data_IF_494483066282
#
_entry.id   IF_494483066282
#
_cell.length_a   1.000
_cell.length_b   1.000
_cell.length_c   1.000
_cell.angle_alpha   90.00
_cell.angle_beta   90.00
_cell.angle_gamma   90.00
#
_symmetry.space_group_name_H-M   'P 1'
#
loop_
_entity.id
_entity.type
_entity.pdbx_description
1 polymer ?
#
# COMPACT_ATOMS: atom_id res chain seq x y z
N UNK A 1 -76.31 17.76 -7.76
CA UNK A 1 -75.01 18.87 -8.43
C UNK A 1 -74.34 20.02 -7.61
N UNK A 2 -73.45 19.81 -7.16
CA UNK A 2 -72.30 18.89 -6.67
C UNK A 2 -71.50 19.86 -5.73
N UNK A 3 -71.36 20.26 -4.31
CA UNK A 3 -70.82 20.98 -3.64
C UNK A 3 -69.86 19.84 -2.96
N UNK A 4 -68.64 19.24 -3.90
CA UNK A 4 -67.85 18.95 -3.33
C UNK A 4 -66.42 19.12 -3.81
N UNK A 5 -65.87 20.58 -3.10
CA UNK A 5 -64.51 20.74 -3.62
C UNK A 5 -63.82 20.78 -2.14
N UNK A 6 -63.86 19.46 -1.83
CA UNK A 6 -63.33 19.48 -0.52
C UNK A 6 -61.60 20.05 -0.45
N UNK A 7 -61.44 21.07 0.21
CA UNK A 7 -59.92 21.63 0.81
C UNK A 7 -59.18 20.90 0.92
N UNK A 8 -58.46 20.36 -0.20
CA UNK A 8 -57.33 19.11 -0.50
C UNK A 8 -55.82 20.12 -0.07
N UNK A 9 -56.03 20.86 0.60
CA UNK A 9 -54.47 21.28 1.24
C UNK A 9 -54.38 21.33 2.57
N UNK A 10 -53.20 20.29 3.48
CA UNK A 10 -53.23 20.24 4.77
C UNK A 10 -52.68 21.62 5.01
N UNK A 11 -53.10 22.47 5.88
CA UNK A 11 -52.99 23.78 6.61
C UNK A 11 -51.22 23.49 6.94
N UNK A 12 -51.28 22.05 7.61
CA UNK A 12 -49.96 22.19 8.35
C UNK A 12 -48.81 22.31 7.04
N UNK A 13 -49.12 21.04 6.41
CA UNK A 13 -47.66 21.24 5.34
C UNK A 13 -47.86 22.47 4.36
N UNK A 14 -49.00 23.56 3.92
CA UNK A 14 -48.64 24.71 3.79
C UNK A 14 -47.77 25.60 4.44
N UNK A 15 -47.90 25.72 5.84
CA UNK A 15 -47.22 25.99 6.95
C UNK A 15 -45.73 25.88 6.81
N UNK A 16 -45.73 24.05 6.36
CA UNK A 16 -44.20 23.89 6.58
C UNK A 16 -43.39 24.62 5.56
N UNK A 17 -44.28 24.24 4.10
CA UNK A 17 -43.59 24.57 3.02
C UNK A 17 -43.00 25.78 3.27
N UNK A 18 -44.10 27.00 3.29
CA UNK A 18 -43.65 27.91 3.67
C UNK A 18 -42.63 28.59 4.88
N UNK A 19 -42.20 27.72 5.86
CA UNK A 19 -41.50 28.10 6.28
C UNK A 19 -39.80 27.10 5.69
N UNK A 20 -40.00 26.01 4.80
CA UNK A 20 -38.68 26.07 4.24
C UNK A 20 -38.21 26.76 2.87
N UNK A 21 -39.28 27.68 2.61
CA UNK A 21 -39.15 28.55 1.26
C UNK A 21 -38.48 29.66 1.73
N UNK A 22 -38.46 30.16 3.60
CA UNK A 22 -38.53 31.05 4.18
C UNK A 22 -37.07 30.88 4.71
N UNK A 23 -36.45 29.64 4.70
CA UNK A 23 -34.98 29.02 5.02
C UNK A 23 -34.40 29.12 4.05
N UNK A 24 -34.37 28.61 3.14
CA UNK A 24 -33.96 28.96 1.60
C UNK A 24 -33.96 30.27 1.41
N UNK A 25 -35.16 30.90 1.22
CA UNK A 25 -34.84 32.02 1.09
C UNK A 25 -33.21 33.39 1.47
N UNK A 26 -33.42 32.76 2.97
CA UNK A 26 -32.46 33.11 3.56
C UNK A 26 -31.18 32.66 3.91
N UNK A 27 -31.22 31.63 3.33
CA UNK A 27 -29.54 30.97 2.24
C UNK A 27 -29.49 31.77 1.26
N UNK A 28 -30.80 31.86 0.20
CA UNK A 28 -30.04 32.79 -0.97
C UNK A 28 -30.06 34.14 -0.59
N UNK A 29 -30.38 34.75 0.34
CA UNK A 29 -30.53 36.15 0.49
C UNK A 29 -28.91 36.12 1.38
N UNK A 30 -28.13 35.25 2.04
CA UNK A 30 -26.96 34.74 2.34
C UNK A 30 -25.70 34.60 1.41
N UNK A 31 -26.67 34.16 -0.33
CA UNK A 31 -25.99 34.62 -0.86
C UNK A 31 -25.65 35.92 -1.93
N UNK A 32 -26.49 36.54 -1.72
CA UNK A 32 -26.76 38.12 -2.13
C UNK A 32 -25.75 38.90 -1.35
N UNK A 33 -25.31 39.00 -0.04
CA UNK A 33 -24.46 39.72 0.35
C UNK A 33 -23.28 38.76 0.07
N UNK A 34 -22.58 39.19 -1.08
CA UNK A 34 -21.27 39.29 -1.12
C UNK A 34 -19.87 39.02 -0.74
N UNK A 35 -19.74 37.69 0.43
CA UNK A 35 -18.26 37.69 0.66
C UNK A 35 -18.68 35.51 0.62
N UNK A 36 -17.51 35.00 0.50
CA UNK A 36 -17.57 33.68 -0.21
C UNK A 36 -17.53 33.25 -1.35
N UNK A 37 -18.15 33.57 -2.03
CA UNK A 37 -18.44 33.00 -3.90
C UNK A 37 -17.17 33.09 -4.11
N UNK A 38 -15.84 33.54 -4.01
CA UNK A 38 -14.82 33.45 -4.65
C UNK A 38 -13.99 32.28 -3.52
N UNK A 39 -14.23 32.39 -2.06
CA UNK A 39 -13.59 30.98 -1.60
C UNK A 39 -14.45 30.08 -1.97
N UNK A 40 -15.37 29.63 -2.09
CA UNK A 40 -16.48 28.35 -2.24
C UNK A 40 -16.04 28.10 -3.87
N UNK A 41 -15.98 28.59 -4.54
CA UNK A 41 -15.33 28.85 -5.80
C UNK A 41 -13.79 27.94 -5.64
N UNK A 42 -13.09 28.70 -5.20
CA UNK A 42 -11.39 28.25 -4.89
C UNK A 42 -11.55 26.73 -4.04
N UNK A 43 -12.31 26.30 -2.95
CA UNK A 43 -12.32 25.47 -2.24
C UNK A 43 -13.19 24.16 -3.20
N UNK A 44 -13.73 24.21 -4.17
CA UNK A 44 -14.19 23.47 -5.16
C UNK A 44 -13.27 23.19 -6.42
N UNK A 45 -12.54 24.31 -7.00
CA UNK A 45 -11.83 24.16 -7.76
C UNK A 45 -10.45 22.76 -7.05
N UNK A 46 -9.79 23.55 -6.01
CA UNK A 46 -9.19 22.79 -4.97
C UNK A 46 -9.21 21.56 -5.04
N UNK A 47 -10.52 21.17 -4.49
CA UNK A 47 -11.75 19.92 -4.33
C UNK A 47 -11.16 18.86 -5.76
N UNK A 48 -12.17 19.48 -6.87
CA UNK A 48 -11.74 19.03 -8.21
C UNK A 48 -10.01 18.77 -8.66
N UNK A 49 -9.00 19.78 -8.36
CA UNK A 49 -7.44 19.17 -8.49
C UNK A 49 -7.28 18.26 -7.86
N UNK A 50 -7.50 18.33 -6.59
CA UNK A 50 -7.10 17.06 -5.76
C UNK A 50 -7.84 15.84 -5.75
N UNK A 51 -9.14 15.52 -6.81
CA UNK A 51 -9.85 14.59 -7.34
C UNK A 51 -9.23 14.04 -8.05
N UNK A 52 -8.96 14.96 -9.16
CA UNK A 52 -7.91 14.68 -10.72
C UNK A 52 -6.49 14.00 -10.47
N UNK A 53 -5.88 14.77 -9.30
CA UNK A 53 -4.47 14.13 -9.20
C UNK A 53 -4.91 12.51 -8.39
N UNK A 54 -5.56 12.54 -7.39
CA UNK A 54 -6.31 11.15 -7.31
C UNK A 54 -6.63 9.90 -8.44
N UNK A 55 -7.32 10.52 -8.87
CA UNK A 55 -7.76 9.55 -10.51
C UNK A 55 -6.44 9.24 -10.85
N UNK A 56 -5.27 10.07 -11.08
CA UNK A 56 -4.32 9.78 -12.28
C UNK A 56 -3.33 8.97 -11.37
N UNK A 57 -2.95 9.03 -10.42
CA UNK A 57 -2.22 8.27 -9.33
C UNK A 57 -2.83 6.85 -8.86
N UNK A 58 -4.43 6.64 -9.37
CA UNK A 58 -5.20 5.22 -9.18
C UNK A 58 -4.70 4.77 -10.33
N UNK A 59 -4.93 5.56 -11.31
CA UNK A 59 -5.09 4.69 -12.90
C UNK A 59 -3.25 4.47 -13.05
N UNK A 60 -2.26 5.03 -12.69
CA UNK A 60 -0.84 4.68 -12.75
C UNK A 60 -0.36 3.30 -11.53
N UNK A 61 -1.32 3.06 -10.97
CA UNK A 61 -1.37 2.31 -9.65
C UNK A 61 -2.15 0.70 -10.62
N UNK A 62 -2.99 1.13 -11.14
CA UNK A 62 -3.96 -0.16 -11.82
C UNK A 62 -2.74 -0.60 -12.73
N UNK A 63 -2.36 0.40 -13.35
CA UNK A 63 -1.34 0.07 -14.75
C UNK A 63 0.07 -1.04 -14.14
N UNK A 64 0.11 -0.73 -13.08
CA UNK A 64 1.25 -1.11 -11.99
C UNK A 64 0.57 -2.67 -12.09
N UNK A 65 -0.46 -2.44 -11.80
CA UNK A 65 -1.40 -4.06 -10.69
C UNK A 65 -1.35 -5.03 -11.76
N UNK A 66 -1.47 -4.14 -13.42
CA UNK A 66 -1.78 -5.16 -14.82
C UNK A 66 -0.61 -5.60 -14.84
N UNK A 67 0.93 -4.72 -15.09
CA UNK A 67 2.44 -5.31 -15.12
C UNK A 67 2.41 -6.47 -14.04
N UNK A 68 2.02 -6.53 -13.25
CA UNK A 68 2.38 -7.44 -12.07
C UNK A 68 1.57 -8.77 -12.49
N UNK A 69 0.10 -9.03 -12.40
CA UNK A 69 -0.64 -9.43 -13.24
C UNK A 69 -0.02 -10.40 -14.22
N UNK A 70 0.52 -9.38 -15.70
CA UNK A 70 0.73 -10.57 -16.69
C UNK A 70 2.60 -11.11 -16.56
N UNK A 71 2.87 -10.44 -15.65
CA UNK A 71 4.21 -11.05 -15.17
C UNK A 71 4.06 -12.00 -14.20
N UNK A 72 2.88 -12.33 -13.42
CA UNK A 72 2.55 -13.49 -12.67
C UNK A 72 2.14 -14.30 -13.52
N UNK A 73 0.73 -14.39 -14.93
CA UNK A 73 1.19 -14.87 -15.49
C UNK A 73 1.79 -15.62 -16.38
N UNK A 74 2.73 -14.61 -16.30
CA UNK A 74 4.20 -15.20 -17.71
C UNK A 74 4.51 -16.70 -16.45
N UNK A 75 5.01 -16.05 -15.42
CA UNK A 75 5.53 -17.45 -14.71
C UNK A 75 4.87 -18.31 -14.01
N UNK A 76 3.46 -18.33 -14.19
CA UNK A 76 2.45 -19.06 -14.02
C UNK A 76 2.74 -20.42 -15.25
N UNK A 77 2.72 -20.21 -16.83
CA UNK A 77 2.54 -19.80 -18.05
C UNK A 77 4.15 -21.34 -18.39
N UNK A 78 4.97 -20.41 -17.65
CA UNK A 78 6.57 -20.97 -17.65
C UNK A 78 6.86 -22.30 -16.57
N UNK A 79 5.95 -23.01 -15.71
CA UNK A 79 5.42 -23.88 -14.62
C UNK A 79 6.37 -23.39 -13.77
N UNK A 80 6.45 -23.71 -12.37
CA UNK A 80 6.68 -23.24 -11.17
C UNK A 80 7.76 -24.76 -10.75
N UNK A 81 8.92 -24.91 -11.20
CA UNK A 81 9.82 -25.78 -10.64
C UNK A 81 10.25 -25.54 -9.22
N UNK A 82 9.28 -26.15 -8.52
CA UNK A 82 9.13 -26.68 -7.04
C UNK A 82 9.81 -27.88 -6.94
N UNK A 83 11.47 -27.44 -6.56
CA UNK A 83 12.74 -28.19 -5.72
C UNK A 83 12.47 -28.47 -4.38
N UNK A 84 11.60 -28.95 -4.07
CA UNK A 84 11.59 -29.95 -2.48
C UNK A 84 12.46 -30.40 -1.64
N UNK A 85 13.53 -29.68 -1.20
CA UNK A 85 14.43 -29.78 -0.58
C UNK A 85 14.17 -30.18 0.91
N UNK A 86 14.31 -31.88 0.95
CA UNK A 86 13.69 -32.40 1.61
C UNK A 86 13.70 -32.56 3.17
N UNK A 87 12.43 -33.26 3.92
CA UNK A 87 12.33 -33.76 4.33
C UNK A 87 11.76 -35.18 4.44
N UNK A 88 12.84 -35.87 4.74
CA UNK A 88 12.46 -37.49 5.25
C UNK A 88 12.19 -37.82 6.49
N UNK A 89 11.24 -38.84 6.75
CA UNK A 89 10.55 -39.57 7.86
C UNK A 89 9.20 -39.54 7.89
N UNK A 90 7.91 -40.17 8.20
CA UNK A 90 8.50 -41.95 8.15
C UNK A 90 7.04 -42.64 7.62
N UNK A 91 7.45 -43.25 6.91
CA UNK A 91 6.21 -44.88 6.99
C UNK A 91 4.93 -44.21 6.14
N UNK A 92 4.51 -45.28 5.07
CA UNK A 92 5.07 -46.90 4.74
C UNK A 92 4.02 -47.24 3.40
N UNK A 93 4.35 -47.82 2.42
CA UNK A 93 3.10 -48.80 1.68
C UNK A 93 3.43 -48.49 0.14
N UNK A 94 4.58 -49.65 -0.27
CA UNK A 94 3.89 -50.70 -1.69
C UNK A 94 4.29 -49.83 -2.98
N UNK A 95 5.60 -51.07 -3.06
CA UNK A 95 5.23 -51.24 -4.80
C UNK A 95 6.46 -50.51 -5.54
N UNK A 96 7.40 -51.73 -6.16
CA UNK A 96 7.75 -51.81 -7.04
C UNK A 96 9.71 -51.75 -7.12
N UNK A 97 10.18 -52.81 -6.83
CA UNK A 97 11.49 -52.93 -7.24
C UNK A 97 12.55 -51.80 -7.90
N UNK A 98 12.74 -50.92 -7.48
CA UNK A 98 13.98 -49.83 -8.43
C UNK A 98 14.99 -50.18 -7.49
N UNK A 99 16.04 -50.78 -7.87
CA UNK A 99 17.68 -51.47 -7.66
C UNK A 99 18.19 -50.36 -8.23
N UNK A 100 18.37 -49.02 -7.41
CA UNK A 100 19.25 -47.82 -7.61
C UNK A 100 20.40 -48.15 -6.94
N UNK A 101 21.72 -48.50 -7.80
CA UNK A 101 23.23 -48.30 -7.70
C UNK A 101 23.73 -46.90 -7.33
N UNK A 102 23.67 -46.97 -5.99
CA UNK A 102 24.46 -45.83 -5.27
C UNK A 102 26.13 -45.48 -5.85
N UNK A 103 26.56 -45.17 -6.91
CA UNK A 103 27.97 -44.71 -7.04
C UNK A 103 28.15 -44.27 -5.94
N UNK A 104 28.25 -44.45 -4.70
CA UNK A 104 29.12 -43.54 -3.35
C UNK A 104 30.23 -42.78 -4.34
N UNK A 105 30.63 -41.67 -5.04
CA UNK A 105 31.80 -40.83 -5.05
C UNK A 105 32.00 -40.62 -3.53
N UNK A 106 32.98 -40.96 -2.95
CA UNK A 106 33.82 -40.88 -1.56
C UNK A 106 34.47 -39.72 -1.67
N UNK A 107 33.82 -38.36 -1.75
CA UNK A 107 34.60 -37.31 -1.36
C UNK A 107 35.63 -37.38 0.02
N UNK A 108 36.58 -37.05 0.22
CA UNK A 108 37.30 -37.22 1.00
C UNK A 108 36.75 -36.09 1.76
N UNK A 109 37.30 -35.85 2.92
CA UNK A 109 36.83 -34.94 3.85
C UNK A 109 37.33 -33.99 3.90
N UNK A 110 37.12 -32.71 3.55
CA UNK A 110 37.41 -31.06 3.37
C UNK A 110 37.96 -30.71 4.98
N UNK A 111 39.34 -30.18 4.77
CA UNK A 111 39.78 -29.60 6.46
C UNK A 111 38.87 -29.14 6.61
N UNK A 112 38.75 -28.44 8.54
CA UNK A 112 37.85 -27.41 8.94
C UNK A 112 38.37 -26.22 8.27
N UNK A 113 37.36 -25.49 8.19
CA UNK A 113 37.91 -24.27 7.68
C UNK A 113 38.18 -23.36 8.83
N UNK A 114 39.52 -22.39 8.35
CA UNK A 114 40.48 -21.89 9.14
C UNK A 114 39.83 -20.92 9.89
N UNK A 115 40.22 -20.32 10.73
CA UNK A 115 39.86 -19.35 11.48
C UNK A 115 39.44 -18.21 11.23
N UNK A 116 40.57 -17.91 9.89
CA UNK A 116 39.95 -16.70 9.27
C UNK A 116 38.99 -16.81 8.45
N UNK A 117 38.09 -17.77 7.74
CA UNK A 117 36.72 -18.21 7.35
C UNK A 117 35.92 -18.14 8.49
N UNK A 118 35.82 -18.34 9.84
CA UNK A 118 35.00 -18.74 10.37
C UNK A 118 34.64 -17.00 10.72
N UNK A 119 35.55 -16.24 10.85
CA UNK A 119 35.33 -14.87 11.15
C UNK A 119 34.96 -13.93 10.44
N UNK A 120 34.90 -14.31 9.15
CA UNK A 120 34.92 -13.85 7.50
C UNK A 120 33.12 -14.16 7.67
N UNK A 121 32.92 -15.25 8.32
CA UNK A 121 31.53 -15.86 8.24
C UNK A 121 30.60 -15.12 8.78
N UNK A 122 30.87 -14.69 10.11
CA UNK A 122 30.36 -14.30 11.37
C UNK A 122 30.47 -12.93 11.09
N UNK A 123 31.01 -11.81 10.26
CA UNK A 123 31.28 -10.93 9.66
C UNK A 123 30.06 -10.16 8.20
N UNK A 124 29.86 -11.21 8.07
CA UNK A 124 28.81 -11.39 6.88
C UNK A 124 27.88 -11.53 7.29
N UNK A 125 27.48 -12.66 8.17
CA UNK A 125 26.17 -13.12 9.06
C UNK A 125 25.59 -11.72 9.70
N UNK A 126 26.78 -11.11 10.50
CA UNK A 126 26.35 -9.87 10.98
C UNK A 126 25.68 -8.70 9.78
N UNK A 127 26.33 -8.48 8.65
CA UNK A 127 26.02 -7.66 7.68
C UNK A 127 24.78 -8.06 7.13
N UNK A 128 24.12 -9.44 7.37
CA UNK A 128 22.93 -9.75 6.48
C UNK A 128 21.68 -9.51 7.54
N UNK A 129 21.95 -9.89 8.88
CA UNK A 129 20.91 -9.31 9.85
C UNK A 129 20.73 -7.95 10.19
N UNK A 130 21.68 -7.17 9.68
CA UNK A 130 21.71 -5.52 9.82
C UNK A 130 20.28 -5.18 8.30
N UNK A 131 21.00 -5.73 7.10
CA UNK A 131 20.16 -5.94 5.77
C UNK A 131 18.80 -6.10 6.54
N UNK A 132 19.03 -7.06 6.91
CA UNK A 132 17.19 -7.68 7.17
C UNK A 132 16.42 -6.72 8.12
N UNK A 133 17.07 -6.09 9.30
CA UNK A 133 16.68 -5.21 9.99
C UNK A 133 16.09 -3.67 9.33
N UNK A 134 17.03 -3.60 8.28
CA UNK A 134 16.76 -1.89 7.54
C UNK A 134 15.43 -2.44 6.95
N UNK A 135 15.33 -3.92 6.35
CA UNK A 135 14.07 -4.02 5.38
C UNK A 135 12.75 -3.72 6.03
N UNK A 136 13.07 -4.61 7.35
CA UNK A 136 12.03 -4.26 8.41
C UNK A 136 11.28 -3.07 8.60
N UNK A 137 12.40 -2.18 8.78
CA UNK A 137 12.12 -0.44 8.81
C UNK A 137 11.57 -0.11 8.43
N UNK A 138 12.24 -0.48 6.57
CA UNK A 138 11.91 0.41 5.80
C UNK A 138 10.27 0.49 5.18
N UNK A 139 10.06 -1.00 5.82
CA UNK A 139 8.57 -1.49 5.49
C UNK A 139 7.75 -0.79 6.29
N UNK A 140 8.08 -0.73 7.43
CA UNK A 140 7.22 -0.23 8.50
C UNK A 140 6.97 1.66 8.18
N UNK A 141 7.86 1.83 7.80
CA UNK A 141 7.79 3.28 7.00
C UNK A 141 7.07 3.44 5.87
N UNK A 142 7.26 2.29 5.00
CA UNK A 142 6.16 2.33 3.78
C UNK A 142 4.73 2.58 4.45
N UNK A 143 4.62 1.46 5.05
CA UNK A 143 3.34 1.45 5.96
C UNK A 143 2.72 2.51 6.79
N UNK A 144 3.48 3.44 7.40
CA UNK A 144 3.04 4.81 7.94
C UNK A 144 2.98 5.94 6.42
N UNK A 145 3.71 5.83 5.98
CA UNK A 145 3.52 6.82 4.65
C UNK A 145 2.49 7.16 4.48
N UNK A 146 1.81 5.29 4.03
CA UNK A 146 0.33 4.78 3.67
C UNK A 146 -0.87 5.34 4.52
N UNK A 147 -0.57 5.41 5.80
CA UNK A 147 -1.44 5.25 6.64
C UNK A 147 -1.73 7.20 6.72
N UNK A 148 -0.79 7.48 6.64
CA UNK A 148 -0.90 9.60 6.38
C UNK A 148 -0.94 10.20 5.07
N UNK A 149 -1.15 9.36 4.31
CA UNK A 149 -1.69 9.62 3.26
C UNK A 149 -3.03 9.25 2.88
N UNK A 150 -3.54 8.14 3.34
CA UNK A 150 -4.84 8.00 3.64
C UNK A 150 -5.73 9.15 4.99
N UNK A 151 -4.97 9.13 6.42
CA UNK A 151 -5.30 10.55 6.63
C UNK A 151 -5.31 12.54 6.06
N UNK A 152 -4.69 12.37 5.28
CA UNK A 152 -4.96 13.17 4.50
C UNK A 152 -6.04 13.42 3.72
N UNK A 153 -6.52 11.75 2.88
CA UNK A 153 -7.91 12.23 2.57
C UNK A 153 -8.93 12.07 3.10
N UNK A 154 -9.13 11.71 4.57
CA UNK A 154 -10.15 11.22 5.58
C UNK A 154 -10.20 13.11 6.51
N UNK A 155 -9.15 13.64 6.66
CA UNK A 155 -9.36 14.78 8.06
C UNK A 155 -8.49 16.03 6.99
N UNK A 156 -9.44 16.79 6.51
CA UNK A 156 -9.23 17.84 5.78
C UNK A 156 -8.84 19.17 6.38
N UNK A 157 -9.05 19.24 7.68
CA UNK A 157 -8.64 19.82 8.68
C UNK A 157 -7.03 20.13 8.85
N UNK A 158 -6.35 18.83 8.63
CA UNK A 158 -4.98 18.54 9.12
C UNK A 158 -4.38 18.16 8.24
N UNK A 159 -4.88 18.26 6.76
CA UNK A 159 -4.34 17.61 5.87
C UNK A 159 -2.55 18.21 5.85
N UNK A 160 -2.69 19.22 5.68
CA UNK A 160 -1.25 19.85 5.45
C UNK A 160 -0.15 19.36 6.78
N UNK A 161 -0.69 18.80 7.88
CA UNK A 161 0.38 18.54 8.58
C UNK A 161 0.53 16.84 8.23
N UNK A 162 0.16 16.52 7.78
CA UNK A 162 -0.17 14.34 7.31
C UNK A 162 0.43 14.59 5.99
N UNK A 163 0.96 15.33 4.99
CA UNK A 163 1.50 15.66 4.53
C UNK A 163 2.89 16.33 4.51
N UNK A 164 3.33 16.56 5.30
CA UNK A 164 4.57 16.79 6.04
C UNK A 164 4.94 16.21 6.41
N UNK A 165 4.57 14.76 7.16
CA UNK A 165 4.65 14.30 7.89
C UNK A 165 5.21 12.62 6.70
N UNK A 166 4.45 12.74 5.52
CA UNK A 166 4.96 11.88 4.71
C UNK A 166 6.07 11.91 3.92
N UNK A 167 6.16 13.41 3.86
CA UNK A 167 7.08 13.96 3.59
C UNK A 167 8.22 13.54 4.00
N UNK A 168 8.57 13.29 5.48
CA UNK A 168 9.55 13.40 6.23
C UNK A 168 9.98 11.88 6.53
N UNK A 169 8.73 11.18 6.28
CA UNK A 169 8.73 9.47 6.51
C UNK A 169 9.17 9.13 5.19
N UNK A 170 9.17 9.75 4.42
CA UNK A 170 9.69 9.39 2.53
C UNK A 170 11.06 10.13 2.97
N UNK A 171 11.08 10.88 3.63
CA UNK A 171 13.18 11.02 3.42
C UNK A 171 13.81 10.02 4.04
N UNK A 172 13.45 9.92 5.36
CA UNK A 172 14.14 8.55 6.45
C UNK A 172 13.95 7.17 5.47
N UNK A 173 13.09 7.38 5.03
CA UNK A 173 12.41 5.84 4.10
C UNK A 173 13.89 5.55 3.38
N UNK A 174 14.09 6.88 2.22
CA UNK A 174 15.25 7.13 1.17
C UNK A 174 16.53 6.92 1.95
N UNK A 175 16.71 7.52 3.16
CA UNK A 175 17.94 7.36 3.87
C UNK A 175 18.63 5.69 4.39
N UNK A 176 17.24 4.64 5.14
CA UNK A 176 17.41 3.85 5.02
C UNK A 176 17.72 2.71 3.99
N UNK A 177 16.96 3.07 2.78
CA UNK A 177 17.28 2.76 1.13
C UNK A 177 18.46 2.92 0.89
N UNK A 178 19.10 3.69 1.00
CA UNK A 178 20.53 4.43 1.18
C UNK A 178 21.69 3.45 1.57
N UNK A 179 21.67 3.60 2.92
CA UNK A 179 22.39 2.57 3.87
C UNK A 179 22.28 1.37 3.49
N UNK A 180 20.57 0.42 3.48
CA UNK A 180 20.59 -1.09 3.09
C UNK A 180 21.30 -1.49 1.66
N UNK A 181 21.44 -0.51 0.16
CA UNK A 181 22.08 -0.54 -0.89
C UNK A 181 23.70 -0.42 -0.37
N UNK A 182 24.05 0.13 0.62
CA UNK A 182 25.91 0.11 0.77
C UNK A 182 25.69 -0.95 1.28
N UNK A 183 25.23 -1.73 2.53
CA UNK A 183 24.88 -2.93 2.98
C UNK A 183 25.18 -3.98 2.06
N UNK A 184 24.30 -4.19 1.04
CA UNK A 184 24.18 -4.85 0.12
C UNK A 184 25.34 -4.97 -0.99
N UNK A 185 25.58 -3.88 -1.54
CA UNK A 185 26.84 -3.49 -2.46
C UNK A 185 28.35 -4.49 -1.33
N UNK A 186 28.35 -3.94 -0.22
CA UNK A 186 29.22 -4.81 0.98
C UNK A 186 29.15 -6.50 0.67
N UNK A 187 27.88 -6.60 0.77
CA UNK A 187 27.95 -8.15 0.71
C UNK A 187 28.09 -8.96 -0.74
N UNK A 188 27.66 -8.49 -1.59
CA UNK A 188 28.28 -8.49 -2.96
C UNK A 188 29.55 -7.99 -3.55
N UNK A 189 30.17 -7.38 -3.40
CA UNK A 189 31.62 -7.57 -3.53
C UNK A 189 32.41 -8.01 -2.76
N UNK A 190 32.27 -9.34 -2.44
CA UNK A 190 33.20 -9.93 -2.07
C UNK A 190 32.98 -11.72 -2.63
#
# INVERSE_FOLDING_TARGET
MSDETKSIVNEEERRRLINEIARMKEILDSFKYGLNFEDFADELFKTIDRQTIAIKHLDEKMEKILERMEKLEGRFKDGIKVTVAGVAGSDSGVSGSHEVMFEEEIVKPTPPPSEEEIASALSLEELKQEANDLKVKIARLFEKENEYDEMAMTDPASADEYEEKVRLTREKRRELEEQLGEIMQRIGDR
#
